data_IF_976472036450
#
_entry.id   IF_976472036450
#
_cell.length_a   1.000
_cell.length_b   1.000
_cell.length_c   1.000
_cell.angle_alpha   90.00
_cell.angle_beta   90.00
_cell.angle_gamma   90.00
#
_symmetry.space_group_name_H-M   'P 1'
#
loop_
_entity.id
_entity.type
_entity.pdbx_description
1 polymer ?
#
# COMPACT_ATOMS: atom_id res chain seq x y z
N UNK A 1 -16.44 86.83 -16.63
CA UNK A 1 -18.17 85.81 -17.54
C UNK A 1 -17.26 84.22 -17.61
N UNK A 2 -17.92 83.40 -16.93
CA UNK A 2 -19.31 83.12 -17.38
C UNK A 2 -19.50 82.64 -19.16
N UNK A 3 -19.45 80.77 -19.67
CA UNK A 3 -19.70 79.88 -18.54
C UNK A 3 -19.79 78.28 -19.42
N UNK A 4 -19.88 77.38 -18.90
CA UNK A 4 -20.48 76.39 -19.52
C UNK A 4 -20.27 75.79 -20.94
N UNK A 5 -19.98 74.63 -21.66
CA UNK A 5 -19.35 73.60 -21.51
C UNK A 5 -19.01 73.16 -22.46
N UNK A 6 -18.62 71.53 -22.35
CA UNK A 6 -18.74 70.39 -21.75
C UNK A 6 -17.46 68.98 -22.30
N UNK A 7 -18.21 67.69 -22.05
CA UNK A 7 -16.94 66.37 -22.75
C UNK A 7 -18.21 65.42 -23.31
N UNK A 8 -17.67 64.89 -24.52
CA UNK A 8 -16.76 63.63 -24.12
C UNK A 8 -16.32 62.26 -25.17
N UNK A 9 -15.28 61.78 -25.27
CA UNK A 9 -14.58 60.74 -25.27
C UNK A 9 -14.17 60.76 -26.45
N UNK A 10 -12.45 59.36 -26.34
CA UNK A 10 -12.44 58.55 -26.72
C UNK A 10 -11.65 58.72 -28.60
N UNK A 11 -10.12 58.28 -28.45
CA UNK A 11 -9.90 57.36 -28.70
C UNK A 11 -8.56 57.66 -29.74
N UNK A 12 -7.37 55.90 -30.29
CA UNK A 12 -6.73 55.97 -30.74
C UNK A 12 -5.49 56.09 -30.95
N UNK A 13 -4.11 55.62 -30.33
CA UNK A 13 -3.37 54.87 -30.83
C UNK A 13 -2.47 56.07 -31.78
N UNK A 14 -1.04 55.19 -31.70
CA UNK A 14 0.63 55.17 -32.43
C UNK A 14 1.26 56.77 -32.38
N UNK A 15 2.45 56.39 -32.11
CA UNK A 15 3.43 56.75 -33.29
C UNK A 15 4.76 55.58 -32.90
N UNK A 16 5.32 55.25 -33.94
CA UNK A 16 6.52 54.75 -34.12
C UNK A 16 7.57 54.23 -33.32
N UNK A 17 8.27 53.45 -34.22
CA UNK A 17 9.03 52.28 -33.26
C UNK A 17 10.79 53.31 -33.68
N UNK A 18 11.60 52.73 -32.96
CA UNK A 18 12.90 52.68 -32.80
C UNK A 18 13.92 51.53 -32.88
N UNK A 19 14.62 51.35 -33.25
CA UNK A 19 15.60 50.08 -33.42
C UNK A 19 16.71 49.87 -32.11
N UNK A 20 17.16 49.19 -31.99
CA UNK A 20 18.57 48.63 -31.25
C UNK A 20 19.07 47.95 -30.62
N UNK A 21 19.57 46.28 -30.35
CA UNK A 21 19.87 45.60 -29.44
C UNK A 21 20.26 45.56 -28.47
N UNK A 22 20.55 45.43 -27.03
CA UNK A 22 20.89 44.96 -26.16
C UNK A 22 20.44 44.34 -25.08
N UNK A 23 19.56 43.28 -24.79
CA UNK A 23 19.82 41.81 -23.48
C UNK A 23 19.63 42.58 -21.92
N UNK A 24 18.43 42.48 -21.93
CA UNK A 24 18.56 41.97 -19.94
C UNK A 24 17.34 41.58 -19.81
N UNK A 25 17.48 40.12 -19.20
CA UNK A 25 16.79 39.06 -19.14
C UNK A 25 15.81 39.56 -17.71
N UNK A 26 14.60 39.89 -17.83
CA UNK A 26 13.00 40.34 -17.12
C UNK A 26 12.49 38.95 -16.85
N UNK A 27 12.76 38.12 -16.17
CA UNK A 27 11.70 36.81 -15.75
C UNK A 27 10.58 37.56 -15.21
N UNK A 28 9.58 37.97 -16.29
CA UNK A 28 7.98 38.22 -15.94
C UNK A 28 7.67 36.82 -15.24
N UNK A 29 7.39 37.29 -14.28
CA UNK A 29 6.83 35.52 -12.97
C UNK A 29 5.02 36.14 -13.59
N UNK A 30 4.54 35.28 -14.03
CA UNK A 30 3.55 35.73 -13.98
C UNK A 30 2.44 35.26 -12.65
N UNK A 31 2.51 35.80 -11.88
CA UNK A 31 1.73 35.51 -10.58
C UNK A 31 -0.13 35.38 -11.55
N UNK A 32 -0.89 34.51 -11.42
CA UNK A 32 -1.81 34.47 -11.69
C UNK A 32 -2.93 34.20 -10.13
N UNK A 33 -3.48 35.71 -9.98
CA UNK A 33 -4.32 35.80 -8.61
C UNK A 33 -5.83 35.48 -9.70
N UNK A 34 -6.12 34.46 -8.88
CA UNK A 34 -7.81 33.52 -9.11
C UNK A 34 -8.34 34.14 -7.43
N UNK A 35 -8.85 35.52 -7.67
CA UNK A 35 -9.75 35.60 -6.68
C UNK A 35 -11.51 35.21 -7.26
N UNK A 36 -11.89 34.69 -6.28
CA UNK A 36 -13.42 34.27 -6.33
C UNK A 36 -13.94 34.88 -4.63
N UNK A 37 -14.20 36.27 -5.11
CA UNK A 37 -15.40 37.15 -4.10
C UNK A 37 -14.48 36.83 -3.02
N UNK A 38 -15.02 38.27 -1.80
CA UNK A 38 -14.39 39.09 -0.96
C UNK A 38 -13.99 38.13 0.65
N UNK A 39 -13.31 37.19 1.14
CA UNK A 39 -12.70 36.98 2.47
C UNK A 39 -11.38 36.17 1.99
N UNK A 40 -10.54 36.81 3.20
CA UNK A 40 -9.29 36.45 2.99
C UNK A 40 -7.93 35.46 1.80
N UNK A 41 -7.34 36.09 0.80
CA UNK A 41 -6.37 35.84 0.74
C UNK A 41 -5.49 35.01 1.33
N UNK A 42 -5.75 33.86 1.62
CA UNK A 42 -4.51 32.39 2.18
C UNK A 42 -3.14 32.49 1.16
N UNK A 43 -2.34 32.75 2.18
CA UNK A 43 -1.23 32.09 1.24
C UNK A 43 -0.82 30.63 1.24
N UNK A 44 -1.47 29.96 0.14
CA UNK A 44 -1.00 28.30 -0.20
C UNK A 44 0.14 28.31 -0.99
N UNK A 45 1.28 27.43 -0.10
CA UNK A 45 2.27 27.21 -0.88
C UNK A 45 2.01 26.33 -1.83
N UNK A 46 2.13 27.03 -3.04
CA UNK A 46 1.99 25.79 -4.06
C UNK A 46 3.34 25.61 -4.22
N UNK A 47 3.69 24.01 -3.53
CA UNK A 47 4.52 23.68 -4.03
C UNK A 47 4.06 22.54 -5.38
N UNK A 48 4.42 23.43 -6.45
CA UNK A 48 4.63 22.85 -7.96
C UNK A 48 5.47 21.55 -7.54
N UNK A 49 4.73 20.47 -8.04
CA UNK A 49 5.16 19.18 -8.21
C UNK A 49 6.73 19.44 -8.69
N UNK A 50 8.10 19.08 -8.18
CA UNK A 50 9.36 18.77 -8.85
C UNK A 50 9.45 18.52 -10.24
N UNK A 51 9.20 19.53 -10.89
CA UNK A 51 9.14 19.34 -12.74
C UNK A 51 10.40 18.38 -13.35
N UNK A 52 11.08 17.82 -12.39
CA UNK A 52 12.46 16.42 -12.86
C UNK A 52 11.48 15.00 -12.51
N UNK A 53 10.56 14.93 -11.88
CA UNK A 53 9.41 14.19 -11.52
C UNK A 53 8.38 13.80 -12.64
N UNK A 54 9.40 12.64 -13.62
CA UNK A 54 8.65 11.94 -14.41
C UNK A 54 8.14 10.87 -13.96
N UNK A 55 6.76 10.28 -13.97
CA UNK A 55 6.64 9.09 -13.90
C UNK A 55 7.53 8.12 -15.08
N UNK A 56 7.86 6.83 -14.69
CA UNK A 56 8.43 6.30 -15.60
C UNK A 56 7.11 4.77 -15.93
N UNK A 57 5.86 6.14 -16.93
CA UNK A 57 4.78 5.04 -17.48
C UNK A 57 5.30 3.62 -18.17
N UNK A 58 4.47 3.01 -18.02
CA UNK A 58 4.32 1.90 -18.76
C UNK A 58 2.89 1.11 -19.49
N UNK A 59 2.76 0.58 -20.15
CA UNK A 59 1.60 -0.11 -20.83
C UNK A 59 1.28 -1.43 -20.57
N UNK A 60 2.76 -1.92 -20.23
CA UNK A 60 3.04 -3.13 -19.30
C UNK A 60 3.36 -3.31 -18.26
N UNK A 61 2.96 -3.70 -16.97
CA UNK A 61 4.08 -3.73 -15.72
C UNK A 61 4.04 -5.32 -15.21
N UNK A 62 5.62 -5.33 -15.32
CA UNK A 62 5.64 -6.76 -14.54
C UNK A 62 5.63 -6.73 -12.69
N UNK A 63 4.25 -7.86 -12.51
CA UNK A 63 4.20 -7.48 -10.88
C UNK A 63 4.88 -8.83 -10.35
N UNK A 64 5.60 -9.61 -10.89
CA UNK A 64 5.80 -11.06 -10.28
C UNK A 64 6.70 -10.56 -9.23
N UNK A 65 6.23 -11.87 -8.57
CA UNK A 65 7.22 -11.79 -7.04
C UNK A 65 8.87 -12.34 -7.41
N UNK A 66 9.37 -11.17 -6.52
CA UNK A 66 11.21 -11.39 -6.56
C UNK A 66 11.82 -10.74 -7.83
N UNK A 67 11.18 -9.68 -8.26
CA UNK A 67 11.92 -9.19 -9.78
C UNK A 67 13.00 -7.63 -9.12
N UNK A 68 13.37 -7.28 -9.99
CA UNK A 68 13.87 -5.91 -9.64
C UNK A 68 13.39 -4.56 -10.39
N UNK A 69 14.39 -3.37 -10.53
CA UNK A 69 13.55 -2.37 -11.66
C UNK A 69 13.98 -2.66 -12.86
N UNK A 70 14.44 -3.35 -12.74
CA UNK A 70 14.68 -4.07 -14.70
C UNK A 70 13.46 -5.20 -15.30
N UNK A 71 12.61 -5.62 -14.44
CA UNK A 71 12.42 -6.87 -14.54
C UNK A 71 13.01 -8.16 -14.83
N UNK A 72 14.20 -7.93 -13.72
CA UNK A 72 15.12 -9.09 -13.82
C UNK A 72 14.69 -10.14 -12.65
N UNK A 73 14.78 -11.51 -12.67
CA UNK A 73 14.75 -12.34 -11.51
C UNK A 73 15.64 -12.01 -10.38
N UNK A 74 15.62 -11.66 -9.25
CA UNK A 74 16.49 -11.45 -7.99
C UNK A 74 16.76 -12.80 -7.36
N UNK A 75 18.06 -13.32 -7.69
CA UNK A 75 18.18 -14.55 -7.00
C UNK A 75 18.04 -14.94 -5.20
N UNK A 76 17.38 -15.87 -4.84
CA UNK A 76 16.96 -15.94 -3.24
C UNK A 76 18.10 -15.71 -2.32
N UNK A 77 18.45 -15.46 -1.25
CA UNK A 77 19.35 -15.64 0.09
C UNK A 77 19.00 -14.70 1.18
N UNK A 78 19.29 -15.34 1.89
CA UNK A 78 19.54 -14.51 3.41
C UNK A 78 19.54 -13.26 3.32
N UNK A 79 18.71 -12.54 4.10
CA UNK A 79 18.34 -11.12 3.92
C UNK A 79 17.84 -10.14 2.64
N UNK A 80 17.99 -10.72 1.44
CA UNK A 80 17.44 -10.65 0.42
C UNK A 80 15.89 -10.14 0.54
N UNK A 81 15.30 -8.55 -0.05
CA UNK A 81 14.29 -8.12 0.23
C UNK A 81 13.71 -8.17 -1.19
N UNK A 82 12.40 -8.10 -1.32
CA UNK A 82 12.25 -7.85 -2.45
C UNK A 82 11.55 -6.30 -2.89
N UNK A 83 11.81 -5.41 -3.50
CA UNK A 83 11.73 -4.04 -3.62
C UNK A 83 10.65 -3.96 -3.78
N UNK A 84 9.45 -4.26 -3.92
CA UNK A 84 8.07 -3.82 -4.47
C UNK A 84 7.33 -4.43 -3.19
N UNK A 85 7.00 -5.91 -3.26
CA UNK A 85 6.48 -6.54 -2.29
C UNK A 85 6.55 -6.39 -0.72
N UNK A 86 5.75 -6.00 -0.04
CA UNK A 86 5.47 -5.38 1.45
C UNK A 86 4.58 -6.43 2.38
N UNK A 87 5.49 -6.87 3.46
CA UNK A 87 4.21 -7.69 4.44
C UNK A 87 3.36 -6.51 5.27
N UNK A 88 2.36 -6.26 5.30
CA UNK A 88 1.33 -5.48 5.91
C UNK A 88 0.61 -5.41 7.00
N UNK A 89 1.05 -7.09 7.64
CA UNK A 89 0.13 -7.54 8.94
C UNK A 89 1.18 -7.94 9.80
N UNK A 90 1.00 -8.40 10.96
CA UNK A 90 1.61 -8.62 12.04
C UNK A 90 0.63 -9.99 12.59
N UNK A 91 0.20 -10.91 12.13
CA UNK A 91 -0.40 -11.74 12.39
C UNK A 91 -0.61 -12.78 13.52
N UNK A 92 -1.16 -12.61 14.97
CA UNK A 92 -0.75 -13.50 15.57
C UNK A 92 -0.05 -15.18 15.35
N UNK A 93 0.38 -15.69 16.06
CA UNK A 93 1.35 -17.07 15.89
C UNK A 93 1.39 -18.25 17.19
N UNK A 94 1.11 -19.40 16.56
CA UNK A 94 1.21 -20.17 17.18
C UNK A 94 1.79 -21.86 17.29
N UNK A 95 1.89 -22.43 17.85
CA UNK A 95 2.37 -23.87 18.28
C UNK A 95 4.31 -23.19 18.01
N UNK A 96 4.81 -22.04 18.23
CA UNK A 96 6.21 -21.72 17.33
C UNK A 96 7.55 -22.72 18.23
N UNK A 97 7.82 -23.24 17.39
CA UNK A 97 9.56 -23.97 17.89
C UNK A 97 10.70 -22.54 17.75
N UNK A 98 11.33 -22.98 18.45
CA UNK A 98 12.53 -21.81 18.15
C UNK A 98 13.78 -22.82 17.90
N UNK A 99 14.61 -21.45 17.53
CA UNK A 99 14.34 -19.93 17.09
C UNK A 99 13.26 -19.52 16.07
N UNK A 100 12.67 -18.97 16.18
CA UNK A 100 12.16 -18.02 14.91
C UNK A 100 13.38 -16.68 14.92
N UNK A 101 13.49 -16.34 13.81
CA UNK A 101 14.41 -15.00 13.89
C UNK A 101 13.00 -14.02 13.20
N UNK A 102 13.39 -13.12 14.60
CA UNK A 102 12.60 -11.75 14.39
C UNK A 102 12.89 -10.80 13.20
N UNK A 103 12.91 -9.95 12.76
CA UNK A 103 11.15 -9.07 13.01
C UNK A 103 10.10 -8.85 11.77
N UNK A 104 8.69 -8.73 11.43
CA UNK A 104 7.93 -8.69 10.80
C UNK A 104 8.22 -6.97 10.69
N UNK A 105 8.71 -6.53 10.03
CA UNK A 105 8.91 -4.90 9.65
C UNK A 105 8.32 -3.86 8.45
N UNK A 106 7.91 -4.76 7.39
CA UNK A 106 7.07 -4.56 6.37
C UNK A 106 8.37 -5.22 5.44
N UNK A 107 9.08 -5.91 5.74
CA UNK A 107 9.64 -6.20 4.21
C UNK A 107 9.31 -8.03 3.72
N UNK A 108 9.29 -8.01 2.12
CA UNK A 108 9.17 -9.31 2.29
C UNK A 108 10.43 -9.96 1.90
N UNK A 109 10.66 -11.56 2.32
CA UNK A 109 11.93 -11.93 2.28
C UNK A 109 11.93 -12.89 1.02
N UNK A 110 13.28 -12.65 0.16
CA UNK A 110 13.56 -14.02 -1.03
C UNK A 110 14.17 -15.12 -0.88
N UNK A 111 13.39 -16.18 -0.55
CA UNK A 111 14.07 -17.58 0.06
C UNK A 111 14.56 -18.48 -0.74
N UNK A 112 15.53 -19.23 -0.42
CA UNK A 112 16.07 -20.70 -1.16
C UNK A 112 15.05 -21.88 -0.44
N UNK A 113 14.24 -22.15 -0.67
CA UNK A 113 14.22 -23.83 -0.11
C UNK A 113 14.77 -24.51 -1.22
N UNK A 114 15.95 -24.72 -0.50
CA UNK A 114 17.37 -25.60 -1.40
C UNK A 114 17.11 -26.95 -1.79
N UNK A 115 16.50 -27.61 -0.19
CA UNK A 115 15.82 -29.00 -0.94
C UNK A 115 14.50 -29.27 -1.90
N UNK A 116 14.44 -28.01 -2.70
CA UNK A 116 12.74 -28.06 -3.55
C UNK A 116 13.01 -27.69 -5.08
N UNK A 117 13.32 -28.16 -5.92
CA UNK A 117 13.18 -27.72 -7.39
C UNK A 117 12.87 -25.89 -7.73
N UNK A 118 13.09 -26.07 -8.75
CA UNK A 118 12.71 -24.59 -9.54
C UNK A 118 11.45 -24.66 -9.85
N UNK A 119 10.68 -26.15 -10.34
CA UNK A 119 9.30 -26.14 -10.73
C UNK A 119 8.60 -26.59 -9.23
N UNK A 120 9.01 -26.61 -8.06
CA UNK A 120 9.03 -26.95 -6.90
C UNK A 120 7.05 -26.27 -6.73
N UNK A 121 6.81 -26.49 -5.73
CA UNK A 121 5.30 -26.40 -5.27
C UNK A 121 5.10 -25.39 -4.57
N UNK A 122 5.68 -24.53 -4.27
CA UNK A 122 5.86 -22.81 -4.27
C UNK A 122 6.64 -22.13 -5.08
N UNK A 123 8.04 -22.84 -5.60
CA UNK A 123 8.60 -22.15 -6.60
C UNK A 123 8.01 -21.46 -7.94
N UNK A 124 8.73 -20.89 -8.90
CA UNK A 124 7.99 -20.85 -9.98
C UNK A 124 9.11 -20.18 -10.95
N UNK A 125 9.75 -20.93 -12.27
CA UNK A 125 10.33 -20.64 -13.02
C UNK A 125 10.02 -19.42 -14.06
N UNK A 126 10.81 -18.11 -13.71
CA UNK A 126 10.44 -16.76 -14.00
C UNK A 126 10.42 -15.61 -12.97
N UNK A 127 10.65 -16.27 -11.44
CA UNK A 127 9.73 -15.66 -10.25
C UNK A 127 10.66 -15.99 -8.99
N UNK A 128 11.10 -15.24 -8.06
CA UNK A 128 11.43 -15.86 -6.97
C UNK A 128 10.85 -16.04 -5.66
N UNK A 129 10.59 -16.87 -4.61
CA UNK A 129 9.15 -17.14 -3.63
C UNK A 129 10.04 -15.98 -2.61
N UNK A 130 8.63 -15.75 -1.94
CA UNK A 130 8.68 -14.52 -0.82
C UNK A 130 8.18 -15.71 0.93
N UNK A 131 8.46 -14.68 1.31
CA UNK A 131 8.45 -15.13 3.47
C UNK A 131 8.03 -13.65 3.67
N UNK A 132 7.49 -13.91 5.07
CA UNK A 132 7.14 -13.01 5.66
C UNK A 132 8.69 -12.30 6.39
N UNK A 133 9.29 -13.36 7.02
CA UNK A 133 10.81 -13.07 7.22
C UNK A 133 11.91 -13.64 6.95
N UNK A 134 13.15 -13.54 7.61
CA UNK A 134 14.14 -13.54 6.75
C UNK A 134 14.30 -15.37 7.70
N UNK A 135 14.32 -16.47 6.86
CA UNK A 135 14.70 -18.06 7.41
C UNK A 135 16.06 -18.03 7.18
N UNK A 136 16.22 -17.43 6.43
CA UNK A 136 18.26 -17.21 6.36
C UNK A 136 18.72 -18.36 5.26
N UNK A 137 18.88 -19.43 6.10
CA UNK A 137 19.42 -20.90 5.53
C UNK A 137 18.50 -21.54 6.51
N UNK A 138 17.30 -21.71 6.93
CA UNK A 138 16.38 -22.61 7.15
C UNK A 138 15.08 -22.70 6.32
N UNK A 139 14.55 -23.92 6.01
CA UNK A 139 13.37 -24.18 5.41
C UNK A 139 12.21 -23.82 6.30
N UNK A 140 12.84 -23.77 7.29
CA UNK A 140 11.64 -23.86 9.08
C UNK A 140 11.36 -22.58 9.15
N UNK A 141 9.99 -22.05 9.08
CA UNK A 141 9.49 -21.18 9.76
C UNK A 141 9.12 -20.74 10.95
N UNK A 142 8.54 -22.03 11.28
CA UNK A 142 8.65 -22.65 12.89
C UNK A 142 7.80 -22.43 14.18
N UNK A 143 6.45 -21.65 13.32
CA UNK A 143 5.18 -21.58 13.62
C UNK A 143 4.06 -21.83 13.01
N UNK A 144 2.68 -21.86 13.20
CA UNK A 144 1.44 -21.97 12.48
C UNK A 144 0.78 -20.35 13.09
N UNK A 145 0.18 -19.97 11.71
CA UNK A 145 -1.16 -19.04 11.94
C UNK A 145 -1.77 -19.17 12.74
N UNK A 146 -1.99 -18.18 13.76
CA UNK A 146 -3.16 -18.23 14.82
C UNK A 146 -4.55 -18.43 14.25
N UNK A 147 -5.61 -18.81 14.82
CA UNK A 147 -7.47 -19.00 14.88
C UNK A 147 -7.73 -17.70 15.04
N UNK A 148 -8.56 -17.10 13.71
CA UNK A 148 -9.63 -15.89 14.66
C UNK A 148 -10.71 -16.28 15.20
N UNK A 149 -11.68 -15.68 15.20
CA UNK A 149 -12.72 -16.21 16.50
C UNK A 149 -13.65 -17.00 15.96
N UNK A 150 -13.50 -17.24 14.40
CA UNK A 150 -14.78 -17.64 13.81
C UNK A 150 -13.75 -19.45 12.62
N UNK A 151 -12.56 -19.18 13.46
CA UNK A 151 -11.93 -20.69 13.71
C UNK A 151 -11.14 -20.88 11.98
N UNK A 152 -10.83 -19.42 11.37
CA UNK A 152 -9.87 -19.83 10.33
C UNK A 152 -8.67 -19.41 10.54
N UNK A 153 -7.61 -19.19 9.60
CA UNK A 153 -6.54 -18.60 10.28
C UNK A 153 -6.10 -17.64 9.75
N UNK A 154 -5.76 -16.72 10.48
CA UNK A 154 -5.25 -15.40 10.11
C UNK A 154 -4.03 -15.50 9.40
N UNK A 155 -3.99 -14.47 8.10
CA UNK A 155 -3.11 -14.99 6.98
C UNK A 155 -1.88 -13.67 7.17
N UNK A 156 -0.54 -14.00 6.71
CA UNK A 156 0.32 -13.15 6.57
C UNK A 156 -0.26 -12.11 4.96
N UNK A 157 -0.73 -10.72 5.51
CA UNK A 157 -1.05 -10.09 4.42
C UNK A 157 0.60 -9.37 3.35
N UNK A 158 0.88 -9.70 2.43
CA UNK A 158 1.75 -9.14 1.52
C UNK A 158 1.27 -8.15 0.07
N UNK A 159 1.44 -6.57 0.09
CA UNK A 159 1.24 -5.58 -0.31
C UNK A 159 2.17 -5.44 -1.81
N UNK A 160 1.49 -5.70 -2.52
CA UNK A 160 2.66 -5.35 -4.20
C UNK A 160 1.48 -4.60 -4.61
N UNK A 161 1.96 -2.85 -3.90
CA UNK A 161 0.93 -1.48 -4.88
C UNK A 161 1.71 -1.11 -6.35
N UNK A 162 1.08 -0.43 -7.08
CA UNK A 162 1.21 -0.09 -8.61
C UNK A 162 0.22 1.22 -8.38
N UNK A 163 0.11 2.17 -9.67
CA UNK A 163 -0.71 2.79 -10.26
C UNK A 163 -1.03 3.26 -11.53
N UNK A 164 -2.00 3.86 -11.29
CA UNK A 164 -3.31 4.44 -12.82
C UNK A 164 -3.05 5.62 -12.52
N UNK A 165 -2.46 6.76 -13.81
CA UNK A 165 -2.03 7.82 -13.99
C UNK A 165 -3.09 8.66 -14.37
N UNK A 166 -3.69 7.46 -15.07
CA UNK A 166 -5.06 8.23 -16.19
C UNK A 166 -6.18 6.91 -16.38
N UNK A 167 -7.60 7.50 -16.39
CA UNK A 167 -8.82 6.62 -16.53
C UNK A 167 -8.42 5.33 -17.46
N UNK A 168 -7.78 4.03 -17.34
CA UNK A 168 -7.74 2.93 -18.63
C UNK A 168 -8.43 2.09 -17.58
N UNK A 169 -8.31 1.01 -19.13
CA UNK A 169 -9.14 -0.29 -18.94
C UNK A 169 -7.61 -1.58 -19.03
N UNK A 170 -7.57 -2.35 -18.18
CA UNK A 170 -6.47 -3.58 -17.92
C UNK A 170 -7.09 -4.93 -18.14
N UNK A 171 -5.75 -5.55 -18.11
CA UNK A 171 -5.52 -6.76 -18.89
C UNK A 171 -4.86 -7.50 -17.67
N UNK A 172 -5.07 -8.87 -17.31
CA UNK A 172 -3.57 -9.20 -16.61
C UNK A 172 -3.80 -10.81 -16.84
N UNK A 173 -2.89 -11.57 -16.49
CA UNK A 173 -2.57 -13.23 -16.48
C UNK A 173 -2.07 -13.24 -15.31
N UNK A 174 -2.28 -13.93 -14.02
CA UNK A 174 -1.21 -13.72 -13.24
C UNK A 174 -1.24 -15.97 -12.61
N UNK A 175 -0.17 -16.61 -12.78
CA UNK A 175 -0.08 -17.64 -12.40
C UNK A 175 0.60 -17.50 -11.11
N UNK A 176 -0.12 -18.19 -10.22
CA UNK A 176 0.09 -18.45 -8.46
C UNK A 176 1.02 -19.84 -7.97
N UNK A 177 1.44 -20.06 -7.00
CA UNK A 177 1.82 -20.99 -5.98
C UNK A 177 2.28 -20.13 -4.73
N UNK A 178 2.03 -21.41 -4.15
CA UNK A 178 2.05 -21.20 -2.61
C UNK A 178 2.24 -22.47 -1.58
N UNK A 179 2.36 -22.60 -0.30
CA UNK A 179 2.24 -22.94 0.94
C UNK A 179 1.09 -23.02 1.88
N UNK A 180 0.73 -24.26 2.11
CA UNK A 180 -0.37 -24.66 2.12
C UNK A 180 -1.74 -24.01 2.03
N UNK A 181 -2.27 -22.70 2.29
CA UNK A 181 -3.32 -22.06 1.27
C UNK A 181 -2.50 -20.53 1.07
N UNK A 182 -2.93 -20.23 -0.44
CA UNK A 182 -3.16 -18.59 -0.34
C UNK A 182 -3.76 -18.32 -1.50
N UNK A 183 -4.19 -17.34 -1.54
CA UNK A 183 -4.79 -16.55 -2.82
C UNK A 183 -4.63 -14.83 -2.79
N UNK A 184 -4.98 -14.47 -3.76
CA UNK A 184 -4.93 -12.88 -4.33
C UNK A 184 -5.75 -11.83 -4.50
N UNK A 185 -5.87 -10.57 -3.85
CA UNK A 185 -7.28 -9.93 -4.16
C UNK A 185 -6.32 -8.43 -5.56
N UNK A 186 -7.20 -7.73 -5.93
CA UNK A 186 -6.95 -6.85 -6.71
C UNK A 186 -7.51 -5.92 -5.96
N UNK A 187 -6.77 -4.80 -4.96
CA UNK A 187 -7.84 -3.89 -4.03
C UNK A 187 -7.27 -2.40 -4.59
N UNK A 188 -8.44 -1.34 -4.38
CA UNK A 188 -8.43 0.23 -4.53
C UNK A 188 -8.03 0.44 -3.47
N UNK A 189 -6.53 1.25 -3.36
CA UNK A 189 -6.27 1.48 -2.40
C UNK A 189 -6.51 2.49 -1.39
N UNK A 190 -7.60 3.51 -2.05
CA UNK A 190 -8.38 4.51 -1.41
C UNK A 190 -9.34 4.21 -0.52
N UNK A 191 -10.46 2.70 -1.01
CA UNK A 191 -11.39 2.64 -0.50
C UNK A 191 -11.66 1.41 0.23
N UNK A 192 -10.18 0.34 -0.06
CA UNK A 192 -10.31 -0.18 0.61
C UNK A 192 -11.09 -1.47 -0.59
N UNK A 193 -11.45 -1.12 -1.58
CA UNK A 193 -12.65 -2.04 -1.86
C UNK A 193 -11.63 -3.37 -3.15
N UNK A 194 -12.09 -4.38 -2.76
CA UNK A 194 -11.61 -5.60 -3.62
C UNK A 194 -12.44 -5.60 -4.98
N UNK A 195 -11.32 -5.54 -5.80
CA UNK A 195 -11.91 -5.33 -7.22
C UNK A 195 -11.94 -6.72 -8.32
N UNK A 196 -11.26 -7.64 -7.45
CA UNK A 196 -11.43 -9.23 -7.65
C UNK A 196 -9.83 -10.04 -6.90
N UNK A 197 -10.69 -11.41 -6.80
CA UNK A 197 -10.11 -12.02 -6.03
C UNK A 197 -9.60 -13.30 -6.99
N UNK A 198 -8.50 -13.87 -6.62
CA UNK A 198 -8.11 -14.83 -7.33
C UNK A 198 -8.61 -16.58 -6.99
N UNK A 199 -8.26 -17.50 -7.80
CA UNK A 199 -8.58 -18.72 -7.24
C UNK A 199 -7.50 -19.20 -6.11
N UNK A 200 -8.01 -20.13 -4.72
CA UNK A 200 -7.46 -19.94 -3.50
C UNK A 200 -6.04 -21.14 -4.33
N UNK A 201 -5.19 -21.01 -4.30
CA UNK A 201 -4.19 -22.05 -4.16
C UNK A 201 -4.19 -23.17 -2.93
N UNK A 202 -4.28 -24.26 -2.59
CA UNK A 202 -4.42 -24.77 -1.29
C UNK A 202 -3.18 -25.82 -2.09
N UNK A 203 -1.89 -26.09 -1.07
CA UNK A 203 -1.18 -27.34 -1.12
C UNK A 203 -1.79 -28.85 -1.29
N UNK A 204 -1.82 -29.28 -2.50
CA UNK A 204 -2.59 -30.42 -3.07
C UNK A 204 -2.24 -30.62 -4.48
N UNK A 205 -1.25 -30.09 -5.10
CA UNK A 205 -1.06 -30.03 -6.39
C UNK A 205 0.37 -29.60 -6.77
N UNK A 206 1.09 -29.87 -8.19
CA UNK A 206 2.12 -29.03 -8.57
C UNK A 206 2.14 -27.97 -9.24
N UNK A 207 0.25 -27.68 -9.65
CA UNK A 207 0.15 -26.96 -10.79
C UNK A 207 -0.64 -25.45 -10.52
N UNK A 208 0.19 -24.74 -10.80
CA UNK A 208 -0.30 -23.04 -10.28
C UNK A 208 -1.92 -22.74 -10.54
N UNK A 209 -2.07 -21.73 -10.22
CA UNK A 209 -3.91 -21.28 -10.24
C UNK A 209 -3.36 -19.99 -10.98
N UNK A 210 -3.96 -20.09 -12.06
CA UNK A 210 -3.94 -19.18 -13.25
C UNK A 210 -5.67 -17.87 -12.65
N UNK A 211 -5.40 -16.97 -12.71
CA UNK A 211 -6.14 -15.74 -12.05
C UNK A 211 -5.95 -14.62 -13.46
N UNK A 212 -6.81 -14.63 -14.10
CA UNK A 212 -6.96 -13.54 -15.16
C UNK A 212 -8.40 -12.31 -15.13
N UNK A 213 -7.96 -11.55 -15.73
CA UNK A 213 -8.89 -10.14 -15.27
C UNK A 213 -8.52 -9.66 -17.29
N UNK A 214 -10.06 -9.17 -17.67
CA UNK A 214 -9.43 -8.86 -19.08
C UNK A 214 -10.81 -7.44 -19.18
N UNK A 215 -10.05 -6.41 -19.43
CA UNK A 215 -11.21 -5.02 -19.57
C UNK A 215 -11.32 -4.65 -18.09
N UNK A 216 -10.65 -4.76 -17.44
CA UNK A 216 -10.97 -4.22 -16.06
C UNK A 216 -10.89 -3.12 -15.91
N UNK A 217 -12.20 -1.92 -16.16
CA UNK A 217 -11.23 -0.77 -16.18
C UNK A 217 -11.38 0.36 -14.84
N UNK A 218 -10.46 1.21 -14.83
CA UNK A 218 -10.29 2.17 -13.40
C UNK A 218 -9.58 2.33 -13.50
N UNK A 219 -9.83 3.67 -12.51
CA UNK A 219 -9.40 5.18 -12.39
C UNK A 219 -8.35 5.68 -12.34
N UNK A 220 -7.92 6.97 -12.33
CA UNK A 220 -6.62 7.49 -11.64
C UNK A 220 -6.32 7.69 -10.59
N UNK A 221 -5.83 6.79 -9.83
CA UNK A 221 -5.39 6.16 -7.72
C UNK A 221 -4.58 5.10 -7.82
N UNK A 222 -4.49 4.75 -6.73
CA UNK A 222 -3.30 3.92 -6.51
C UNK A 222 -4.48 2.42 -6.16
N UNK A 223 -3.48 0.96 -6.51
CA UNK A 223 -4.28 -0.14 -5.86
C UNK A 223 -2.95 -1.06 -5.64
N UNK A 224 -3.87 -2.25 -5.17
CA UNK A 224 -2.53 -3.38 -4.63
C UNK A 224 -3.00 -4.37 -4.98
N UNK A 225 -2.09 -5.50 -5.74
CA UNK A 225 -1.94 -6.95 -5.21
C UNK A 225 -1.63 -7.03 -4.14
N UNK A 226 -3.01 -7.44 -3.40
CA UNK A 226 -2.53 -7.88 -1.62
C UNK A 226 -2.66 -9.54 -1.74
N UNK A 227 -1.71 -10.03 -1.20
CA UNK A 227 -1.68 -11.54 -1.05
C UNK A 227 -1.35 -12.12 0.33
N UNK A 228 -2.66 -13.39 0.64
CA UNK A 228 -2.96 -14.24 2.11
C UNK A 228 -2.54 -15.50 1.81
N UNK A 229 -1.59 -15.17 2.84
CA UNK A 229 -0.87 -16.24 2.75
C UNK A 229 -0.79 -17.29 4.35
N UNK A 230 -1.73 -18.48 4.49
CA UNK A 230 -1.64 -19.15 5.63
C UNK A 230 -0.57 -20.24 5.86
N UNK A 231 0.37 -20.42 6.97
CA UNK A 231 0.50 -21.49 7.41
C UNK A 231 -0.10 -22.23 8.35
N UNK A 232 -0.02 -23.24 8.14
CA UNK A 232 -1.10 -25.17 8.86
C UNK A 232 0.08 -25.70 9.86
N UNK A 233 1.53 -25.99 9.01
CA UNK A 233 2.17 -26.76 8.90
C UNK A 233 3.34 -25.61 9.03
N UNK A 234 4.17 -25.52 10.67
CA UNK A 234 5.51 -24.45 10.91
C UNK A 234 6.82 -25.47 10.09
N UNK A 235 6.76 -26.54 9.23
CA UNK A 235 7.98 -26.42 8.19
C UNK A 235 8.05 -25.49 7.42
N UNK A 236 7.62 -25.05 6.14
CA UNK A 236 7.60 -24.17 5.08
C UNK A 236 6.92 -22.76 5.30
N UNK A 237 6.85 -21.93 4.87
CA UNK A 237 5.87 -20.72 4.14
C UNK A 237 6.54 -20.34 3.03
N UNK A 238 5.89 -20.06 2.16
CA UNK A 238 6.10 -18.75 1.27
C UNK A 238 4.78 -18.96 0.22
N UNK A 239 5.09 -17.74 -0.83
CA UNK A 239 4.00 -17.74 -2.12
C UNK A 239 5.20 -17.13 -3.36
N UNK A 240 4.92 -17.53 -4.88
CA UNK A 240 5.22 -16.81 -5.85
C UNK A 240 4.38 -16.34 -6.59
N UNK A 241 4.20 -15.48 -7.35
CA UNK A 241 3.65 -15.08 -8.60
C UNK A 241 3.82 -14.84 -9.43
N UNK A 242 3.96 -15.29 -10.73
CA UNK A 242 4.45 -14.64 -12.01
C UNK A 242 3.35 -14.03 -12.98
N UNK A 243 3.49 -13.07 -14.05
CA UNK A 243 2.71 -12.59 -15.02
C UNK A 243 2.63 -10.66 -14.69
N UNK A 244 2.20 -10.41 -15.56
CA UNK A 244 2.37 -8.99 -16.03
C UNK A 244 0.69 -8.51 -16.00
N UNK A 245 0.82 -7.43 -15.88
CA UNK A 245 -0.49 -5.93 -15.57
C UNK A 245 -0.41 -5.39 -17.07
N UNK A 246 -0.84 -5.14 -17.98
CA UNK A 246 -1.15 -4.58 -19.32
C UNK A 246 -2.44 -3.88 -19.59
N UNK A 247 -2.21 -2.22 -20.15
CA UNK A 247 -2.96 -1.76 -20.31
C UNK A 247 -3.95 -1.99 -21.84
N UNK A 248 -5.72 -2.48 -22.13
CA UNK A 248 -6.08 -2.72 -23.16
C UNK A 248 -5.89 -1.85 -24.25
N UNK A 249 -5.88 -0.87 -23.91
CA UNK A 249 -5.67 0.27 -24.63
C UNK A 249 -4.28 0.76 -25.85
N UNK A 250 -3.31 -0.14 -24.93
CA UNK A 250 -1.98 -0.16 -25.11
C UNK A 250 -0.82 1.23 -24.64
N UNK A 251 -1.85 2.34 -24.09
CA UNK A 251 -1.42 3.90 -23.63
C UNK A 251 -0.37 3.82 -22.37
N UNK A 252 0.42 4.83 -22.25
CA UNK A 252 1.30 4.18 -20.92
C UNK A 252 0.79 4.95 -19.76
N UNK A 253 0.03 4.28 -19.03
CA UNK A 253 -0.80 4.92 -17.95
C UNK A 253 -0.11 4.05 -16.78
N UNK A 254 0.34 3.05 -16.56
CA UNK A 254 0.82 2.52 -15.32
C UNK A 254 2.03 3.01 -14.74
N UNK A 255 2.34 2.89 -13.45
CA UNK A 255 3.57 3.40 -12.77
C UNK A 255 3.55 2.40 -11.71
N UNK A 256 5.09 1.65 -11.39
CA UNK A 256 5.63 0.70 -10.64
C UNK A 256 6.30 1.29 -9.47
N UNK A 257 5.23 2.52 -9.08
CA UNK A 257 5.42 3.35 -7.39
C UNK A 257 7.07 3.64 -7.27
N UNK A 258 8.22 3.41 -8.15
CA UNK A 258 9.82 3.56 -7.87
C UNK A 258 10.01 4.94 -7.57
N UNK A 259 9.62 5.69 -8.50
CA UNK A 259 10.43 6.94 -9.00
C UNK A 259 9.52 8.31 -7.83
N UNK A 260 9.22 8.49 -7.07
CA UNK A 260 8.23 9.17 -6.37
C UNK A 260 6.79 9.47 -6.83
N UNK A 261 6.68 8.82 -8.00
CA UNK A 261 5.15 8.88 -8.00
C UNK A 261 4.48 7.49 -7.92
N UNK A 262 3.27 8.33 -7.01
CA UNK A 262 2.42 7.41 -6.43
C UNK A 262 3.32 6.65 -5.07
N UNK A 263 3.11 7.61 -4.39
CA UNK A 263 3.80 7.18 -2.51
C UNK A 263 2.49 6.27 -2.23
N UNK A 264 2.88 5.09 -1.64
CA UNK A 264 1.90 3.97 -1.22
C UNK A 264 2.86 3.92 0.15
N UNK A 265 2.35 4.56 0.93
CA UNK A 265 2.89 4.17 2.79
C UNK A 265 1.41 3.32 3.10
N UNK A 266 1.94 2.28 4.12
CA UNK A 266 1.03 1.91 4.83
C UNK A 266 0.83 2.07 6.11
N UNK A 267 -0.23 2.10 6.80
CA UNK A 267 -0.66 1.88 8.02
C UNK A 267 -1.37 0.92 8.81
N UNK A 268 -1.27 -0.37 9.41
CA UNK A 268 -2.19 -0.97 9.75
C UNK A 268 -2.44 -0.97 11.10
N UNK A 269 -3.45 -1.43 11.39
CA UNK A 269 -4.28 -2.08 12.46
C UNK A 269 -4.17 -3.55 13.04
N UNK A 270 -3.86 -3.91 14.21
CA UNK A 270 -4.40 -5.68 14.55
C UNK A 270 -4.77 -4.99 15.82
N UNK A 271 -6.22 -5.61 15.76
CA UNK A 271 -6.93 -4.97 16.68
C UNK A 271 -6.99 -6.01 17.78
N UNK A 272 -6.77 -6.34 19.18
CA UNK A 272 -6.75 -7.39 20.22
C UNK A 272 -7.49 -7.05 20.98
N UNK A 273 -8.90 -8.07 21.48
CA UNK A 273 -8.96 -8.12 22.85
C UNK A 273 -8.69 -9.05 23.75
N UNK A 274 -8.15 -8.09 24.95
CA UNK A 274 -7.34 -9.14 26.50
C UNK A 274 -8.60 -9.21 27.60
N UNK A 275 -8.49 -10.46 27.99
CA UNK A 275 -9.33 -10.55 29.13
C UNK A 275 -8.30 -10.66 29.76
N UNK A 276 -7.04 -10.53 30.09
CA UNK A 276 -5.78 -11.15 31.49
C UNK A 276 -5.42 -9.43 30.98
N UNK A 277 -5.18 -7.99 30.30
CA UNK A 277 -4.79 -7.18 30.47
C UNK A 277 -3.07 -6.98 30.21
N UNK A 278 -2.16 -8.18 29.34
CA UNK A 278 -0.67 -8.93 29.88
C UNK A 278 0.32 -7.75 29.05
N UNK A 279 -0.72 -7.16 27.83
CA UNK A 279 0.12 -6.72 26.79
C UNK A 279 0.07 -7.37 25.49
N UNK A 280 -0.11 -8.90 25.59
CA UNK A 280 0.04 -10.09 24.76
C UNK A 280 -1.00 -11.47 24.38
N UNK A 281 -1.67 -11.28 23.21
CA UNK A 281 -2.03 -12.24 22.81
C UNK A 281 -1.90 -13.34 23.08
N UNK A 282 -2.94 -14.37 23.99
CA UNK A 282 -3.31 -15.52 24.63
C UNK A 282 -4.48 -15.90 23.69
N UNK A 283 -3.79 -17.07 22.73
CA UNK A 283 -5.29 -17.58 22.05
C UNK A 283 -6.27 -18.39 23.05
N UNK A 284 -5.57 -18.64 24.00
CA UNK A 284 -6.51 -19.71 24.89
C UNK A 284 -8.03 -18.64 25.65
N UNK A 285 -7.55 -16.89 25.67
CA UNK A 285 -8.36 -16.38 26.30
C UNK A 285 -9.04 -15.57 25.59
N UNK A 286 -7.89 -14.76 24.42
CA UNK A 286 -7.95 -13.50 24.38
C UNK A 286 -8.90 -13.68 22.37
N UNK A 287 -9.33 -12.22 22.15
CA UNK A 287 -10.09 -12.62 20.48
C UNK A 287 -9.45 -11.44 19.78
N UNK A 288 -9.37 -11.48 18.51
CA UNK A 288 -9.41 -10.30 17.35
C UNK A 288 -10.76 -9.47 17.61
N UNK A 289 -10.30 -8.60 17.46
CA UNK A 289 -11.52 -7.24 17.53
C UNK A 289 -11.53 -6.86 16.47
N UNK A 290 -12.52 -8.05 15.59
CA UNK A 290 -13.33 -7.51 14.65
C UNK A 290 -14.60 -6.89 14.68
N UNK A 291 -14.36 -5.70 13.39
CA UNK A 291 -15.92 -5.00 13.79
C UNK A 291 -15.98 -4.11 14.42
N UNK A 292 -14.48 -3.53 14.08
CA UNK A 292 -13.89 -2.10 15.43
C UNK A 292 -13.82 -0.82 14.52
N UNK A 293 -14.19 0.24 14.87
CA UNK A 293 -14.26 1.07 13.72
C UNK A 293 -12.50 1.98 14.41
N UNK A 294 -11.72 2.17 13.36
CA UNK A 294 -10.45 3.04 13.35
C UNK A 294 -10.93 4.22 12.72
N UNK A 295 -10.29 5.78 13.27
CA UNK A 295 -10.25 6.63 11.74
C UNK A 295 -8.71 7.59 12.19
N UNK A 296 -8.11 7.39 10.59
CA UNK A 296 -6.87 8.15 10.12
C UNK A 296 -6.78 9.38 10.04
N UNK A 297 -6.59 10.15 11.28
CA UNK A 297 -6.40 11.63 11.17
C UNK A 297 -5.30 11.88 10.62
N UNK A 298 -4.78 13.20 10.14
CA UNK A 298 -4.34 13.93 9.42
C UNK A 298 -3.09 14.65 10.21
N UNK A 299 -2.46 15.37 10.12
CA UNK A 299 -1.15 16.34 10.87
C UNK A 299 -2.26 17.66 11.04
N UNK A 300 -2.89 17.65 10.74
CA UNK A 300 -4.17 18.74 11.23
C UNK A 300 -5.31 18.20 12.42
N UNK A 301 -5.57 17.01 12.40
CA UNK A 301 -6.40 16.23 13.46
C UNK A 301 -7.50 15.94 12.43
N UNK A 302 -7.50 16.42 11.41
CA UNK A 302 -8.71 15.79 9.99
C UNK A 302 -8.90 14.48 10.18
N UNK A 303 -9.95 13.88 10.38
CA UNK A 303 -10.35 12.52 9.82
C UNK A 303 -10.09 12.44 8.12
N UNK A 304 -9.49 11.87 7.68
CA UNK A 304 -9.28 11.71 6.09
C UNK A 304 -9.58 9.98 5.85
N UNK A 305 -10.01 9.03 6.56
CA UNK A 305 -10.20 8.41 6.42
C UNK A 305 -11.05 7.56 7.24
N UNK A 306 -12.08 6.82 7.38
CA UNK A 306 -12.44 5.57 8.34
C UNK A 306 -12.48 4.21 8.18
N UNK A 307 -12.14 3.15 8.60
CA UNK A 307 -12.15 2.35 8.35
C UNK A 307 -12.50 0.99 9.56
N UNK A 308 -13.00 -0.03 9.47
CA UNK A 308 -13.45 -1.35 10.28
C UNK A 308 -12.60 -2.32 10.10
N UNK A 309 -12.26 -3.13 11.26
CA UNK A 309 -11.82 -3.81 11.33
C UNK A 309 -11.81 -5.61 10.91
N UNK A 310 -11.52 -6.28 10.01
CA UNK A 310 -12.02 -7.28 9.14
C UNK A 310 -12.26 -9.07 10.23
N UNK A 311 -12.64 -9.92 10.00
CA UNK A 311 -12.50 -10.96 10.61
C UNK A 311 -11.37 -11.21 11.47
N UNK A 312 -10.48 -10.97 11.00
CA UNK A 312 -8.92 -11.08 11.43
C UNK A 312 -8.03 -10.12 12.84
N UNK A 313 -10.08 -8.54 12.85
CA UNK A 313 -9.27 -7.85 13.50
C UNK A 313 -8.18 -6.58 12.75
N UNK A 314 -7.96 -7.27 11.67
CA UNK A 314 -6.79 -5.98 10.88
C UNK A 314 -7.52 -5.08 10.25
N UNK A 315 -7.07 -3.73 9.86
CA UNK A 315 -7.21 -2.86 9.20
C UNK A 315 -6.71 -1.99 8.58
N UNK A 316 -6.62 -2.03 6.96
CA UNK A 316 -5.41 -1.31 6.35
C UNK A 316 -5.43 0.22 5.98
N UNK A 317 -4.92 0.95 5.82
CA UNK A 317 -4.28 2.37 5.30
C UNK A 317 -3.89 2.53 4.87
N UNK A 318 -3.50 1.70 3.26
CA UNK A 318 -2.60 2.01 2.59
C UNK A 318 -2.97 3.26 1.17
N UNK A 319 -1.92 3.36 0.02
CA UNK A 319 -2.15 4.64 -0.76
C UNK A 319 -1.98 6.31 0.20
N UNK A 320 -1.27 5.76 1.14
CA UNK A 320 -0.98 7.31 2.33
C UNK A 320 0.16 7.63 1.29
N UNK A 321 0.17 9.22 1.52
CA UNK A 321 1.64 10.18 0.77
C UNK A 321 2.83 10.21 2.16
N UNK A 322 3.48 10.74 1.83
CA UNK A 322 4.62 10.90 3.28
C UNK A 322 3.87 12.08 4.39
N UNK A 323 3.90 11.77 5.24
CA UNK A 323 3.54 12.45 6.44
C UNK A 323 3.05 12.20 8.08
N UNK A 324 2.77 12.95 8.69
CA UNK A 324 2.53 12.54 9.65
C UNK A 324 0.82 12.16 10.11
N UNK A 325 0.75 11.23 10.83
CA UNK A 325 -1.13 10.41 11.04
C UNK A 325 -1.15 10.33 12.09
N UNK A 326 -2.26 10.20 12.85
CA UNK A 326 -2.82 10.06 13.77
C UNK A 326 -4.03 8.45 13.63
N UNK A 327 -3.48 7.15 14.01
CA UNK A 327 -4.67 6.15 14.55
C UNK A 327 -5.19 6.54 15.70
N UNK A 328 -6.97 6.21 15.69
CA UNK A 328 -7.82 6.36 16.66
C UNK A 328 -8.90 5.32 16.75
N UNK A 329 -8.95 4.77 17.72
CA UNK A 329 -9.64 3.89 18.49
C UNK A 329 -11.16 4.16 18.30
N UNK A 330 -12.07 4.13 17.93
CA UNK A 330 -13.74 4.33 18.09
C UNK A 330 -14.14 3.40 19.65
N UNK A 331 -14.33 4.06 20.47
CA UNK A 331 -14.60 3.30 22.02
C UNK A 331 -15.38 2.46 22.37
N UNK A 332 -15.52 1.08 22.19
CA UNK A 332 -16.76 0.14 22.27
C UNK A 332 -17.26 -0.13 23.41
N UNK A 333 -18.53 -0.77 23.52
CA UNK A 333 -18.78 -0.66 25.07
C UNK A 333 -18.53 -2.31 25.81
N UNK A 334 -18.11 -2.30 26.92
CA UNK A 334 -17.43 -3.01 27.76
C UNK A 334 -16.25 -3.13 27.55
N UNK A 335 -15.43 -2.36 26.95
CA UNK A 335 -14.03 -2.56 26.42
C UNK A 335 -12.86 -0.96 26.79
N UNK A 336 -11.74 -1.45 27.01
CA UNK A 336 -11.38 -0.14 27.25
C UNK A 336 -9.76 -0.02 26.45
N UNK A 337 -9.10 0.48 25.93
CA UNK A 337 -7.81 1.03 25.08
C UNK A 337 -6.68 0.16 26.38
N UNK A 338 -6.43 -0.60 26.59
CA UNK A 338 -4.85 -1.20 27.27
C UNK A 338 -3.69 -0.57 26.64
N UNK A 339 -3.31 -0.83 25.22
CA UNK A 339 -1.83 -0.32 24.87
C UNK A 339 -2.42 -0.09 23.25
N UNK A 340 -2.13 1.02 23.01
CA UNK A 340 -2.14 2.72 23.59
C UNK A 340 -3.21 2.89 24.29
N UNK A 341 -3.12 2.85 25.80
CA UNK A 341 -4.20 3.27 26.89
C UNK A 341 -5.15 4.75 26.47
N UNK A 342 -4.31 5.63 25.43
CA UNK A 342 -5.30 6.75 25.10
C UNK A 342 -5.91 6.37 23.64
N UNK A 343 -5.96 5.30 23.32
CA UNK A 343 -6.25 4.84 21.90
C UNK A 343 -6.32 5.53 21.14
N UNK A 344 -5.12 5.76 21.00
CA UNK A 344 -4.65 6.67 19.79
C UNK A 344 -2.81 6.41 19.75
N UNK A 345 -3.00 6.04 18.28
CA UNK A 345 -1.24 6.20 17.96
C UNK A 345 -0.74 7.09 16.80
N UNK A 346 0.56 7.81 16.99
CA UNK A 346 0.39 8.81 16.24
C UNK A 346 1.44 8.01 15.55
N UNK A 347 1.97 8.13 14.08
CA UNK A 347 2.90 7.61 13.34
C UNK A 347 3.50 8.47 11.90
N UNK A 348 5.22 8.21 11.69
CA UNK A 348 5.19 9.43 10.29
C UNK A 348 5.61 8.82 9.35
N UNK A 349 5.37 8.62 8.23
CA UNK A 349 5.49 7.72 6.93
C UNK A 349 6.17 8.04 6.19
N UNK A 350 6.84 7.84 5.55
CA UNK A 350 7.90 8.09 3.89
C UNK A 350 8.51 6.58 3.26
N UNK A 351 8.37 7.63 1.66
CA UNK A 351 9.02 6.42 0.90
C UNK A 351 8.88 5.01 0.92
N UNK A 352 7.23 5.17 1.19
CA UNK A 352 6.59 3.57 0.83
C UNK A 352 6.69 2.82 2.02
N UNK A 353 7.32 3.25 3.35
CA UNK A 353 7.03 2.66 4.64
C UNK A 353 5.92 2.01 5.12
N UNK A 354 5.73 0.92 5.88
CA UNK A 354 4.85 0.16 6.38
C UNK A 354 4.83 0.61 7.88
N UNK A 355 3.77 0.80 8.68
CA UNK A 355 4.19 0.87 10.03
C UNK A 355 2.87 -0.32 10.77
N UNK A 356 3.34 -1.06 11.43
CA UNK A 356 2.39 -1.92 11.97
C UNK A 356 2.09 -1.97 13.39
N UNK A 357 1.16 -1.67 13.21
CA UNK A 357 -0.03 -0.86 15.07
C UNK A 357 -0.81 -2.15 15.62
N UNK A 358 -0.78 -2.84 16.36
CA UNK A 358 -1.62 -3.31 17.52
C UNK A 358 -2.12 -2.19 18.77
N UNK A 359 -3.36 -2.26 18.97
CA UNK A 359 -4.30 -1.81 19.66
C UNK A 359 -4.98 -2.79 20.42
N UNK A 360 -4.34 -3.11 21.80
CA UNK A 360 -5.07 -4.02 22.60
C UNK A 360 -5.92 -3.29 23.42
N UNK A 361 -7.58 -4.12 23.81
CA UNK A 361 -8.05 -3.64 24.32
C UNK A 361 -8.52 -4.14 25.80
N UNK A 362 -8.16 -4.01 27.35
CA UNK A 362 -8.93 -4.39 28.49
C UNK A 362 -10.32 -4.82 28.20
N UNK A 363 -10.99 -5.73 28.90
CA UNK A 363 -12.32 -5.64 29.38
C UNK A 363 -12.45 -5.06 30.23
N UNK A 364 -13.99 -4.01 30.39
CA UNK A 364 -13.74 -3.21 31.01
C UNK A 364 -14.70 -3.91 32.42
#
# INVERSE_FOLDING_TARGET
>A
MTNIELVPQRSILNIIINNTFKIACLFILLLSLSCSNEEACAYLPNTEPDPSIHCNLQSELNLSTGIDVGGNVIPPGKGIIDPFWRVINNPPLLNCTSPLVSTINGSAYLINFANFGADAWVNQTGTTTLAPIDLGTSDSFGCNNALNNEGVRVPYVFERPFCIIEDTCIDFNFSLKGDDQVYLQLIDNATNAVLSTSPTYIWTSTEAQNWTESNLCLSAGSYSIRAFLVNTNAIVLGFSMLGNLTTGNGDASISNNIEGCCVNNVISVLNILEENCDGKFDSGSDQLGSGWTFNLKDASGTIIRTETTDANGDAFFSGLANGTYTIEIVNQTGWLPSNPTTGTATVTVSNNQVELLQFFNCRA
#
